data_IF_683572778293
#
_entry.id   IF_683572778293
#
_cell.length_a   1.000
_cell.length_b   1.000
_cell.length_c   1.000
_cell.angle_alpha   90.00
_cell.angle_beta   90.00
_cell.angle_gamma   90.00
#
_symmetry.space_group_name_H-M   'P 1'
#
loop_
_entity.id
_entity.type
_entity.pdbx_description
1 polymer ?
#
# COMPACT_ATOMS: atom_id res chain seq x y z
N UNK A 1 3.88 -20.07 -10.16
CA UNK A 1 4.03 -19.88 -9.47
C UNK A 1 4.87 -20.53 -8.11
N UNK A 2 5.79 -20.68 -8.12
CA UNK A 2 6.50 -20.89 -6.62
C UNK A 2 7.40 -20.20 -5.78
N UNK A 3 6.57 -19.62 -4.77
CA UNK A 3 6.85 -19.02 -3.76
C UNK A 3 8.18 -19.87 -3.44
N UNK A 4 9.54 -18.76 -3.72
CA UNK A 4 10.93 -19.87 -3.09
C UNK A 4 11.52 -19.47 -1.64
N UNK A 5 10.41 -20.94 -0.72
CA UNK A 5 10.11 -20.91 0.70
C UNK A 5 11.93 -21.48 0.87
N UNK A 6 12.96 -20.96 1.44
CA UNK A 6 13.91 -21.31 1.91
C UNK A 6 13.74 -22.32 2.73
N UNK A 7 13.24 -22.52 4.16
CA UNK A 7 12.74 -23.24 5.12
C UNK A 7 11.21 -23.80 4.89
N UNK A 8 11.03 -25.09 4.12
CA UNK A 8 9.34 -25.01 4.20
C UNK A 8 8.71 -25.79 5.46
N UNK A 9 9.15 -26.20 6.39
CA UNK A 9 8.84 -26.33 7.02
C UNK A 9 8.55 -25.13 8.29
N UNK A 10 9.36 -24.36 8.66
CA UNK A 10 8.93 -22.53 9.44
C UNK A 10 8.11 -22.43 8.44
N UNK A 11 7.87 -22.28 7.27
CA UNK A 11 6.54 -21.47 6.51
C UNK A 11 5.26 -22.39 7.08
N UNK A 12 5.50 -23.20 6.95
CA UNK A 12 4.40 -24.16 6.82
C UNK A 12 3.60 -23.65 8.70
N UNK A 13 4.32 -24.15 9.14
CA UNK A 13 4.17 -23.45 10.85
C UNK A 13 3.36 -22.17 10.96
N UNK A 14 4.72 -21.03 10.75
CA UNK A 14 4.03 -19.81 10.58
C UNK A 14 2.66 -19.60 9.90
N UNK A 15 2.51 -20.44 8.72
CA UNK A 15 1.31 -19.89 7.74
C UNK A 15 0.31 -20.89 8.37
N UNK A 16 0.52 -21.81 9.30
CA UNK A 16 -0.38 -22.45 10.01
C UNK A 16 -1.21 -21.29 10.83
N UNK A 17 -0.19 -20.81 11.92
CA UNK A 17 -0.66 -20.03 12.90
C UNK A 17 -1.18 -18.84 12.24
N UNK A 18 -1.48 -18.57 11.15
CA UNK A 18 -1.67 -16.96 10.33
C UNK A 18 -3.18 -17.57 9.86
N UNK A 19 -3.30 -19.03 9.58
CA UNK A 19 -4.90 -19.67 9.18
C UNK A 19 -5.59 -19.37 10.79
N UNK A 20 -5.00 -19.11 11.64
CA UNK A 20 -5.71 -19.39 13.27
C UNK A 20 -6.68 -18.06 13.26
N UNK A 21 -6.21 -16.65 12.39
CA UNK A 21 -6.45 -15.18 12.61
C UNK A 21 -7.95 -15.33 12.14
N UNK A 22 -9.33 -14.72 11.94
CA UNK A 22 -10.53 -14.62 11.08
C UNK A 22 -10.56 -14.12 9.99
N UNK A 23 -9.37 -12.97 9.65
CA UNK A 23 -9.14 -12.84 8.61
C UNK A 23 -7.64 -12.25 8.10
N UNK A 24 -6.73 -12.51 7.22
CA UNK A 24 -5.44 -11.72 7.32
C UNK A 24 -5.25 -12.11 5.73
N UNK A 25 -4.52 -10.72 5.77
CA UNK A 25 -4.11 -9.94 4.46
C UNK A 25 -2.79 -9.40 4.53
N UNK A 26 -2.01 -9.85 3.41
CA UNK A 26 -1.07 -9.23 3.36
C UNK A 26 -0.29 -9.46 2.07
N UNK A 27 0.46 -8.19 1.95
CA UNK A 27 1.00 -7.84 0.14
C UNK A 27 2.58 -8.46 0.12
N UNK A 28 3.17 -9.12 -0.60
CA UNK A 28 4.42 -10.01 -0.65
C UNK A 28 5.10 -9.27 -1.95
N UNK A 29 6.37 -8.30 -2.03
CA UNK A 29 7.00 -8.41 -3.20
C UNK A 29 7.65 -9.75 -3.69
N UNK A 30 8.33 -10.55 -4.51
CA UNK A 30 8.58 -11.48 -4.55
C UNK A 30 10.14 -11.27 -5.13
N UNK A 31 10.80 -12.00 -5.45
CA UNK A 31 12.44 -11.71 -5.62
C UNK A 31 12.52 -11.44 -7.59
N UNK A 32 11.50 -11.93 -7.78
CA UNK A 32 10.67 -11.22 -9.63
C UNK A 32 10.58 -10.29 -9.61
N UNK A 33 10.06 -9.28 -8.83
CA UNK A 33 9.35 -7.67 -8.83
C UNK A 33 8.34 -8.23 -8.69
N UNK A 34 7.39 -9.34 -8.91
CA UNK A 34 6.01 -9.38 -8.58
C UNK A 34 5.34 -8.95 -7.30
N UNK A 35 4.22 -8.80 -7.34
CA UNK A 35 3.58 -8.20 -6.32
C UNK A 35 2.49 -9.61 -6.10
N UNK A 36 2.09 -10.10 -4.80
CA UNK A 36 1.10 -10.65 -4.03
C UNK A 36 0.23 -10.56 -3.41
N UNK A 37 -0.85 -10.54 -3.64
CA UNK A 37 -1.20 -10.06 -2.11
C UNK A 37 -2.02 -11.69 -2.23
N UNK A 38 -1.98 -12.45 -0.29
CA UNK A 38 -2.64 -13.49 0.11
C UNK A 38 -3.63 -13.01 1.46
N UNK A 39 -4.56 -13.57 0.58
CA UNK A 39 -5.81 -13.71 1.28
C UNK A 39 -6.18 -14.31 1.94
N UNK A 40 -6.00 -14.77 3.54
CA UNK A 40 -6.60 -15.98 4.38
C UNK A 40 -7.46 -15.68 4.88
N UNK A 41 -8.74 -16.60 4.94
CA UNK A 41 -10.23 -16.23 5.65
C UNK A 41 -10.31 -18.18 6.86
N UNK A 42 -10.91 -17.74 7.66
CA UNK A 42 -11.55 -18.75 8.32
C UNK A 42 -12.85 -19.02 7.67
N UNK A 43 -13.53 -20.63 7.29
CA UNK A 43 -14.56 -20.97 6.98
C UNK A 43 -15.58 -21.18 7.94
N UNK A 44 -16.87 -21.20 8.22
CA UNK A 44 -17.85 -21.24 8.93
C UNK A 44 -17.86 -22.81 9.58
N UNK A 45 -16.72 -23.43 8.85
CA UNK A 45 -17.22 -24.90 9.03
C UNK A 45 -15.65 -25.22 9.54
N UNK A 46 -15.13 -24.56 9.79
CA UNK A 46 -13.76 -25.13 10.09
C UNK A 46 -12.64 -24.93 10.00
N UNK A 47 -13.27 -24.71 8.45
CA UNK A 47 -11.96 -24.86 7.36
C UNK A 47 -11.18 -23.31 7.55
N UNK A 48 -10.34 -23.41 6.08
CA UNK A 48 -9.50 -22.19 6.12
C UNK A 48 -9.45 -21.85 4.43
N UNK A 49 -9.87 -21.07 3.96
CA UNK A 49 -9.60 -20.85 1.96
C UNK A 49 -8.81 -19.41 1.99
N UNK A 50 -7.47 -20.06 1.63
CA UNK A 50 -6.26 -19.17 1.12
C UNK A 50 -6.17 -18.78 -0.70
N UNK A 51 -6.73 -17.20 -0.77
CA UNK A 51 -6.43 -17.09 -2.40
C UNK A 51 -4.98 -16.17 -2.08
N UNK A 52 -4.23 -16.67 -3.25
CA UNK A 52 -2.86 -16.06 -3.75
C UNK A 52 -3.72 -14.80 -4.97
N UNK A 53 -3.37 -13.41 -5.17
CA UNK A 53 -3.63 -12.67 -6.14
C UNK A 53 -2.64 -12.29 -6.89
N UNK A 54 -2.31 -12.30 -8.21
CA UNK A 54 -1.15 -11.10 -8.52
C UNK A 54 -1.88 -9.91 -8.79
N UNK A 55 -0.86 -9.08 -7.86
CA UNK A 55 -1.46 -7.31 -7.82
C UNK A 55 -0.47 -6.80 -8.65
N UNK A 56 0.79 -7.22 -9.62
CA UNK A 56 1.41 -6.27 -10.00
C UNK A 56 1.33 -5.03 -10.52
N UNK A 57 0.37 -5.35 -11.83
CA UNK A 57 -0.32 -4.35 -12.34
C UNK A 57 -0.99 -3.41 -11.15
N UNK A 58 -1.77 -3.74 -10.72
CA UNK A 58 -1.92 -2.83 -9.86
C UNK A 58 -1.35 -1.26 -9.26
N UNK A 59 -0.17 -2.56 -8.59
CA UNK A 59 0.94 -1.84 -8.04
C UNK A 59 1.80 -0.75 -8.76
N UNK A 60 2.03 -1.35 -9.80
CA UNK A 60 2.72 -0.72 -10.58
C UNK A 60 2.01 0.86 -11.42
N UNK A 61 0.36 0.63 -11.52
CA UNK A 61 -0.44 1.90 -11.62
C UNK A 61 -0.63 2.51 -10.68
N UNK A 62 -0.60 2.14 -9.27
CA UNK A 62 -0.54 2.90 -8.18
C UNK A 62 0.94 3.69 -7.99
N UNK A 63 1.77 3.59 -8.43
CA UNK A 63 3.26 4.13 -8.16
C UNK A 63 3.58 4.78 -9.47
N UNK A 64 3.00 4.38 -10.76
CA UNK A 64 2.97 5.32 -11.80
C UNK A 64 2.38 6.60 -11.69
N UNK A 65 0.78 6.48 -11.03
CA UNK A 65 -0.06 7.67 -10.85
C UNK A 65 0.42 8.81 -9.90
N UNK A 66 1.51 8.17 -8.99
CA UNK A 66 2.24 8.57 -8.15
C UNK A 66 3.01 10.04 -8.56
N UNK A 67 4.05 8.94 -9.34
CA UNK A 67 5.15 9.42 -10.67
C UNK A 67 4.22 10.47 -11.40
N UNK A 68 2.95 10.35 -11.93
CA UNK A 68 3.01 11.30 -12.53
C UNK A 68 2.11 12.73 -12.15
N UNK A 69 1.79 12.37 -10.23
CA UNK A 69 0.95 13.70 -9.70
C UNK A 69 2.32 14.43 -9.32
N UNK A 70 3.60 13.68 -8.84
CA UNK A 70 4.72 14.47 -8.71
C UNK A 70 5.37 15.17 -9.46
N UNK A 71 5.65 14.80 -11.09
CA UNK A 71 6.48 15.28 -12.38
C UNK A 71 5.26 16.42 -12.71
N UNK A 72 3.87 16.83 -12.19
CA UNK A 72 3.00 17.47 -12.46
C UNK A 72 3.75 18.68 -12.53
N UNK A 73 3.89 19.91 -13.31
CA UNK A 73 4.22 21.39 -13.61
C UNK A 73 3.64 22.25 -12.89
N UNK A 74 2.27 21.79 -12.68
CA UNK A 74 1.04 22.60 -11.90
C UNK A 74 1.06 22.79 -10.16
N UNK A 75 1.50 23.37 -9.17
CA UNK A 75 1.38 23.07 -8.20
C UNK A 75 -0.20 22.49 -7.76
N UNK A 76 0.09 21.52 -7.10
CA UNK A 76 -1.21 20.62 -6.60
C UNK A 76 -1.01 20.01 -5.56
N UNK A 77 -1.95 20.12 -4.51
CA UNK A 77 -2.16 19.38 -2.82
C UNK A 77 -3.11 18.92 -3.00
N UNK A 78 -3.16 17.44 -2.64
CA UNK A 78 -3.96 16.61 -1.77
C UNK A 78 -5.00 17.09 -0.69
N UNK A 79 -5.88 17.31 -1.22
CA UNK A 79 -6.13 17.19 0.97
C UNK A 79 -7.08 16.24 1.25
N UNK A 80 -7.26 16.08 2.32
CA UNK A 80 -8.33 15.21 3.01
C UNK A 80 -9.94 15.85 2.77
N UNK A 81 -11.40 15.17 2.64
CA UNK A 81 -12.11 15.83 2.55
C UNK A 81 -13.10 16.45 3.29
N UNK A 82 -12.33 16.03 4.66
CA UNK A 82 -13.44 16.16 5.63
C UNK A 82 -12.70 17.54 6.77
N UNK A 83 -11.00 17.36 6.98
CA UNK A 83 -10.82 18.34 7.63
C UNK A 83 -9.59 19.20 7.00
N UNK A 84 -9.65 19.18 5.63
CA UNK A 84 -8.84 19.69 4.47
C UNK A 84 -7.15 19.62 4.84
N UNK A 85 -6.96 18.71 5.55
CA UNK A 85 -5.55 18.13 6.23
C UNK A 85 -4.54 18.20 4.36
N UNK A 86 -3.51 18.84 4.61
CA UNK A 86 -2.91 18.30 3.39
C UNK A 86 -2.20 16.84 3.60
N UNK A 87 -2.65 16.23 2.37
CA UNK A 87 -2.09 14.55 2.58
C UNK A 87 -1.25 14.33 1.79
N UNK A 88 -1.24 14.80 0.68
CA UNK A 88 -0.13 14.88 -0.44
C UNK A 88 0.35 16.49 -1.08
N UNK A 89 1.87 16.68 -1.50
CA UNK A 89 1.87 17.97 -1.83
C UNK A 89 3.42 17.39 -3.42
N UNK A 90 2.44 17.98 -4.37
CA UNK A 90 3.78 17.71 -5.45
C UNK A 90 4.98 18.65 -5.76
N UNK A 91 5.73 18.27 -6.36
CA UNK A 91 7.47 19.05 -6.61
C UNK A 91 6.94 20.26 -7.03
N UNK A 92 6.00 20.80 -7.67
CA UNK A 92 5.73 21.94 -8.13
C UNK A 92 5.04 23.11 -6.81
N UNK A 93 4.28 22.20 -5.78
CA UNK A 93 3.87 22.73 -4.80
C UNK A 93 5.15 23.30 -3.89
N UNK A 94 5.32 22.14 -3.32
CA UNK A 94 6.75 22.34 -2.89
C UNK A 94 7.58 23.63 -3.69
N UNK A 95 7.81 23.73 -4.43
CA UNK A 95 8.79 24.53 -5.09
C UNK A 95 7.76 25.96 -5.29
N UNK A 96 6.54 25.71 -5.34
CA UNK A 96 5.78 27.51 -5.31
C UNK A 96 5.58 28.31 -4.07
N UNK A 97 5.40 27.12 -2.72
CA UNK A 97 5.15 27.52 -1.63
C UNK A 97 6.40 27.78 -0.79
N UNK A 98 7.74 27.05 -1.33
CA UNK A 98 8.73 27.57 -0.21
C UNK A 98 8.75 26.36 0.37
N UNK A 99 8.29 25.43 0.87
CA UNK A 99 7.85 24.39 2.13
C UNK A 99 8.11 22.93 1.35
N UNK A 100 8.75 22.26 1.93
CA UNK A 100 9.33 20.56 1.55
C UNK A 100 7.87 20.08 1.70
N UNK A 101 7.62 18.99 1.37
CA UNK A 101 6.18 17.89 1.50
C UNK A 101 6.48 18.01 2.77
N UNK A 102 6.80 17.51 3.65
CA UNK A 102 6.65 17.29 4.93
C UNK A 102 5.87 18.33 5.93
N UNK A 103 7.05 19.35 5.86
CA UNK A 103 6.52 20.91 6.27
C UNK A 103 5.17 20.96 5.58
N UNK A 104 4.48 20.72 4.57
CA UNK A 104 3.72 21.17 4.08
C UNK A 104 2.33 20.36 4.65
N UNK A 105 2.40 18.80 5.27
CA UNK A 105 1.90 17.90 5.02
C UNK A 105 1.35 17.99 7.07
N UNK A 106 2.34 18.93 7.42
CA UNK A 106 2.26 19.50 8.96
C UNK A 106 1.48 20.35 8.86
N UNK A 107 1.31 21.27 8.07
CA UNK A 107 0.61 22.59 8.14
C UNK A 107 -1.28 21.73 8.21
N UNK A 108 -1.90 22.63 9.02
CA UNK A 108 -3.06 22.64 9.18
C UNK A 108 -3.43 23.76 8.98
N UNK A 109 -5.21 23.40 8.15
CA UNK A 109 -5.79 24.30 6.95
C UNK A 109 -6.36 25.51 8.70
N UNK A 110 -6.60 26.61 8.17
CA UNK A 110 -6.84 27.67 9.04
C UNK A 110 -8.48 27.38 9.07
N UNK A 111 -8.76 26.65 10.17
CA UNK A 111 -10.72 26.69 10.67
C UNK A 111 -10.97 28.10 10.38
N UNK A 112 -12.31 28.60 10.04
CA UNK A 112 -12.41 29.97 9.58
C UNK A 112 -13.20 30.60 11.24
#
# INVERSE_FOLDING_TARGET
>A
MREFIEDKETWLVERMEKFRLPAAQEEQQLRDGRWLRHDDRRTLDGGAIGMRIDITDLKQREEWLGQLFDANPMPMLLCDGDNLDIMHANQAASKFYGWDAEELLSRKPISP
#
